data_IF_678976781423
#
_entry.id   IF_678976781423
#
_cell.length_a   1.000
_cell.length_b   1.000
_cell.length_c   1.000
_cell.angle_alpha   90.00
_cell.angle_beta   90.00
_cell.angle_gamma   90.00
#
_symmetry.space_group_name_H-M   'P 1'
#
loop_
_entity.id
_entity.type
_entity.pdbx_description
1 polymer ?
#
# COMPACT_ATOMS: atom_id res chain seq x y z
N UNK A 1 -1.91 2.85 2.40
CA UNK A 1 -1.54 4.36 2.12
C UNK A 1 -2.19 5.30 3.14
N UNK A 2 -1.54 6.20 3.31
CA UNK A 2 -2.08 7.21 4.88
C UNK A 2 -1.33 8.89 4.18
N UNK A 3 -2.30 9.34 5.00
CA UNK A 3 -1.77 11.37 5.28
C UNK A 3 -0.60 11.20 6.61
N UNK A 4 0.34 11.90 6.60
CA UNK A 4 1.11 11.96 7.94
C UNK A 4 1.20 13.92 7.81
N UNK A 5 1.26 14.07 8.73
CA UNK A 5 2.16 15.73 9.17
C UNK A 5 3.20 15.46 9.31
N UNK A 6 4.20 16.16 8.46
CA UNK A 6 5.04 16.31 9.57
C UNK A 6 6.08 16.94 10.54
N UNK A 7 6.88 16.93 11.22
CA UNK A 7 7.22 16.41 12.97
C UNK A 7 7.79 18.57 12.87
N UNK A 8 8.30 19.03 11.73
CA UNK A 8 8.66 20.03 11.02
C UNK A 8 7.61 20.91 10.89
N UNK A 9 6.28 20.68 10.89
CA UNK A 9 5.01 21.42 10.61
C UNK A 9 5.24 22.56 11.43
N UNK A 10 5.26 23.64 10.63
CA UNK A 10 5.05 24.88 12.01
C UNK A 10 3.39 24.86 12.54
N UNK A 11 2.61 24.69 11.72
CA UNK A 11 1.26 24.84 12.12
C UNK A 11 0.71 23.28 11.98
N UNK A 12 1.04 22.44 12.81
CA UNK A 12 0.15 21.22 13.19
C UNK A 12 -1.46 20.88 13.02
N UNK A 13 -1.83 21.81 13.98
CA UNK A 13 -3.35 21.84 14.14
C UNK A 13 -4.31 22.01 12.77
N UNK A 14 -3.72 22.49 12.05
CA UNK A 14 -4.35 23.37 10.09
C UNK A 14 -4.11 21.95 9.96
N UNK A 15 -2.82 21.37 9.83
CA UNK A 15 -2.07 20.38 9.05
C UNK A 15 -3.02 18.81 9.27
N UNK A 16 -2.96 18.68 10.77
CA UNK A 16 -4.24 17.41 11.24
C UNK A 16 -5.60 17.94 10.86
N UNK A 17 -6.19 18.93 10.76
CA UNK A 17 -7.62 19.60 10.37
C UNK A 17 -7.51 19.10 8.68
N UNK A 18 -6.65 19.47 7.86
CA UNK A 18 -6.80 18.86 6.63
C UNK A 18 -6.52 17.81 6.39
N UNK A 19 -5.33 16.54 6.62
CA UNK A 19 -5.69 15.23 6.96
C UNK A 19 -7.03 15.18 6.92
N UNK A 20 -7.36 15.08 7.96
CA UNK A 20 -8.83 14.82 8.48
C UNK A 20 -10.04 15.00 7.37
N UNK A 21 -10.07 16.09 7.14
CA UNK A 21 -10.61 16.53 6.11
C UNK A 21 -10.92 15.76 4.82
N UNK A 22 -9.24 15.65 3.74
CA UNK A 22 -8.58 15.03 3.02
C UNK A 22 -8.95 13.64 2.91
N UNK A 23 -9.37 13.01 4.41
CA UNK A 23 -9.49 11.35 4.48
C UNK A 23 -11.29 10.99 4.86
N UNK A 24 -11.42 12.52 4.73
CA UNK A 24 -13.25 12.33 5.10
C UNK A 24 -14.02 11.94 4.48
N UNK A 25 -15.39 10.81 4.76
CA UNK A 25 -16.19 10.20 3.48
C UNK A 25 -16.62 11.12 2.67
N UNK A 26 -16.66 12.50 3.22
CA UNK A 26 -17.35 13.28 2.22
C UNK A 26 -16.76 13.72 1.04
N UNK A 27 -15.56 14.05 1.32
CA UNK A 27 -14.31 14.62 0.30
C UNK A 27 -13.88 13.06 -0.30
N UNK A 28 -13.49 11.68 0.15
CA UNK A 28 -13.09 10.59 -0.44
C UNK A 28 -14.10 10.18 -1.39
N UNK A 29 -15.51 10.67 -1.20
CA UNK A 29 -16.61 9.91 -2.02
C UNK A 29 -17.10 11.17 -3.10
N UNK A 30 -16.74 12.38 -2.87
CA UNK A 30 -16.98 13.85 -3.77
C UNK A 30 -15.78 14.12 -4.40
N UNK A 31 -15.08 14.88 -4.12
CA UNK A 31 -14.07 15.68 -5.06
C UNK A 31 -12.21 14.75 -4.97
N UNK A 32 -12.15 13.73 -4.16
CA UNK A 32 -11.08 12.97 -4.18
C UNK A 32 -11.31 12.04 -5.78
N UNK A 33 -12.81 11.24 -5.85
CA UNK A 33 -12.67 10.70 -6.78
C UNK A 33 -12.70 11.44 -7.78
N UNK A 34 -13.70 12.54 -8.11
CA UNK A 34 -13.81 13.56 -9.29
C UNK A 34 -13.00 13.88 -9.80
N UNK A 35 -11.54 14.09 -9.10
CA UNK A 35 -10.10 14.13 -9.75
C UNK A 35 -8.99 13.26 -9.79
N UNK A 36 -9.70 11.68 -9.80
CA UNK A 36 -8.75 10.76 -10.26
C UNK A 36 -8.31 10.05 -9.55
N UNK A 37 -8.37 10.57 -8.16
CA UNK A 37 -8.14 10.02 -6.99
C UNK A 37 -8.55 8.58 -6.50
N UNK A 38 -7.31 7.62 -6.38
CA UNK A 38 -8.03 6.44 -5.69
C UNK A 38 -8.54 6.26 -4.14
N UNK A 39 -10.10 6.71 -3.79
CA UNK A 39 -9.95 6.43 -2.45
C UNK A 39 -9.83 5.76 -1.31
N UNK A 40 -9.91 6.04 -0.21
CA UNK A 40 -8.84 5.20 0.76
C UNK A 40 -10.22 4.66 1.75
N UNK A 41 -11.69 5.28 1.24
CA UNK A 41 -12.42 5.40 2.35
C UNK A 41 -13.57 4.17 1.17
N UNK A 42 -14.19 3.25 2.92
CA UNK A 42 -14.96 2.13 1.93
C UNK A 42 -16.85 2.82 1.27
N UNK A 43 -16.83 3.77 1.72
CA UNK A 43 -17.91 4.52 1.63
C UNK A 43 -17.60 5.04 0.07
N UNK A 44 -16.62 5.17 -0.52
CA UNK A 44 -16.13 5.85 -1.90
C UNK A 44 -16.36 4.70 -2.78
N UNK A 45 -16.22 3.45 -2.04
CA UNK A 45 -15.82 2.12 -3.44
C UNK A 45 -17.43 2.00 -3.34
N UNK A 46 -17.97 1.67 -2.59
CA UNK A 46 -19.52 1.91 -2.63
C UNK A 46 -20.31 2.38 -3.11
N UNK A 47 -20.51 3.84 -3.85
CA UNK A 47 -20.74 4.24 -4.12
C UNK A 47 -21.11 4.35 -5.35
N UNK A 48 -22.50 4.47 -5.84
CA UNK A 48 -22.67 4.28 -7.36
C UNK A 48 -22.65 5.42 -8.30
N UNK A 49 -22.48 6.55 -8.14
CA UNK A 49 -21.71 7.53 -8.98
C UNK A 49 -20.75 7.32 -9.43
N UNK A 50 -19.65 6.75 -8.08
CA UNK A 50 -17.86 6.72 -8.28
C UNK A 50 -17.97 5.66 -9.19
N UNK A 51 -18.98 3.80 -9.04
CA UNK A 51 -18.97 3.61 -9.77
C UNK A 51 -19.14 3.71 -11.17
N UNK A 52 -20.22 4.48 -11.62
CA UNK A 52 -20.54 5.26 -12.68
C UNK A 52 -19.45 5.76 -13.53
N UNK A 53 -18.43 6.61 -12.83
CA UNK A 53 -17.75 7.57 -13.31
C UNK A 53 -16.23 6.71 -13.75
N UNK A 54 -15.95 5.58 -12.94
CA UNK A 54 -15.03 4.63 -13.15
C UNK A 54 -14.97 3.50 -13.55
N UNK A 55 -16.57 3.26 -14.52
CA UNK A 55 -16.91 2.04 -14.79
C UNK A 55 -17.00 0.71 -14.35
N UNK A 56 -17.79 1.17 -13.09
CA UNK A 56 -17.94 0.04 -11.72
C UNK A 56 -16.27 -0.89 -11.83
N UNK A 57 -14.82 0.04 -11.41
CA UNK A 57 -13.84 -0.55 -11.14
C UNK A 57 -13.53 -0.49 -9.83
N UNK A 58 -14.51 0.28 -8.80
CA UNK A 58 -14.50 0.34 -7.48
C UNK A 58 -14.52 -1.28 -7.16
N UNK A 59 -16.53 -1.48 -7.53
CA UNK A 59 -16.81 -2.48 -6.81
C UNK A 59 -16.38 -3.70 -7.54
N UNK A 60 -16.07 -4.00 -8.71
CA UNK A 60 -15.46 -4.94 -9.06
C UNK A 60 -13.79 -5.29 -8.60
N UNK A 61 -13.40 -4.42 -8.01
CA UNK A 61 -11.90 -4.31 -7.28
C UNK A 61 -12.15 -5.14 -6.04
N UNK A 62 -13.16 -4.03 -5.47
CA UNK A 62 -13.20 -4.54 -3.73
C UNK A 62 -13.30 -5.26 -3.14
N UNK A 63 -13.29 -6.80 -3.68
CA UNK A 63 -13.48 -8.48 -3.32
C UNK A 63 -11.98 -8.63 -3.76
N UNK A 64 -11.24 -8.12 -4.25
CA UNK A 64 -10.04 -8.22 -4.25
C UNK A 64 -9.05 -7.44 -3.53
N UNK A 65 -9.61 -6.22 -2.73
CA UNK A 65 -9.05 -5.55 -2.11
C UNK A 65 -8.81 -6.05 -0.31
N UNK A 66 -10.67 -6.51 -0.38
CA UNK A 66 -10.99 -7.02 0.69
C UNK A 66 -9.78 -8.32 1.14
N UNK A 67 -9.40 -8.72 0.18
CA UNK A 67 -8.55 -10.71 0.59
C UNK A 67 -6.66 -9.79 0.24
N UNK A 68 -7.22 -8.81 0.40
CA UNK A 68 -5.27 -8.09 -0.38
C UNK A 68 -4.50 -8.95 1.00
N UNK A 69 -3.41 -9.01 1.09
CA UNK A 69 -2.52 -9.09 2.06
C UNK A 69 -1.52 -7.52 2.47
N UNK A 70 -2.08 -7.41 3.72
CA UNK A 70 -1.60 -6.26 4.36
C UNK A 70 -0.03 -6.30 4.25
N UNK A 71 0.66 -5.67 3.96
CA UNK A 71 2.38 -5.35 4.08
C UNK A 71 2.58 -5.30 5.51
N UNK A 72 3.93 -6.24 5.78
CA UNK A 72 4.38 -6.02 7.20
C UNK A 72 4.69 -4.81 7.72
N UNK A 73 4.72 -4.49 8.93
CA UNK A 73 5.33 -3.34 8.74
C UNK A 73 6.67 -3.05 10.34
N UNK A 74 7.27 -4.39 10.29
CA UNK A 74 8.40 -4.35 11.26
C UNK A 74 9.75 -3.35 10.52
N UNK A 75 10.36 -3.58 11.23
CA UNK A 75 11.70 -2.57 11.33
C UNK A 75 12.84 -3.53 10.52
N UNK A 76 13.31 -3.07 9.10
CA UNK A 76 13.54 -4.28 8.30
C UNK A 76 12.96 -4.49 7.24
N UNK A 77 11.26 -4.61 6.93
CA UNK A 77 11.06 -4.63 5.68
C UNK A 77 11.03 -4.37 4.69
N UNK A 78 11.54 -3.31 4.60
CA UNK A 78 11.91 -2.48 3.57
C UNK A 78 13.02 -2.84 2.68
N UNK A 79 14.22 -3.14 3.74
CA UNK A 79 15.54 -3.87 3.16
C UNK A 79 14.88 -5.49 2.55
N UNK A 80 14.08 -6.15 3.44
CA UNK A 80 13.23 -7.44 2.86
C UNK A 80 12.86 -7.43 0.90
N UNK A 81 12.26 -6.34 1.05
CA UNK A 81 11.27 -5.38 -0.05
C UNK A 81 12.62 -5.42 -0.98
N UNK A 82 13.35 -4.51 -0.89
CA UNK A 82 14.47 -4.51 -1.97
C UNK A 82 15.30 -5.02 -2.53
N UNK A 83 15.37 -6.02 -1.17
CA UNK A 83 16.70 -7.09 -1.66
C UNK A 83 15.74 -8.73 -2.28
N UNK A 84 14.59 -8.77 -1.84
CA UNK A 84 13.58 -10.05 -2.72
C UNK A 84 13.37 -10.28 -3.83
N UNK A 85 13.18 -8.81 -4.51
CA UNK A 85 12.87 -8.75 -6.01
C UNK A 85 13.99 -9.57 -6.87
N UNK A 86 15.43 -8.91 -6.61
CA UNK A 86 17.14 -9.57 -6.93
C UNK A 86 16.42 -10.88 -7.24
N UNK A 87 16.28 -11.89 -6.26
CA UNK A 87 16.21 -13.36 -5.87
C UNK A 87 15.06 -13.68 -6.91
N UNK A 88 13.78 -13.20 -7.20
CA UNK A 88 12.58 -13.68 -8.08
C UNK A 88 13.23 -13.14 -9.41
N UNK A 89 13.85 -12.19 -9.59
CA UNK A 89 14.00 -11.41 -10.80
C UNK A 89 14.80 -12.45 -11.87
N UNK A 90 15.87 -12.56 -10.33
CA UNK A 90 17.17 -13.55 -11.18
C UNK A 90 16.73 -15.16 -11.53
N UNK A 91 15.71 -15.74 -10.97
CA UNK A 91 15.01 -16.95 -11.03
C UNK A 91 13.70 -16.80 -12.37
N UNK A 92 13.21 -15.96 -12.40
CA UNK A 92 12.22 -15.40 -13.57
C UNK A 92 13.32 -15.47 -15.05
N UNK A 93 14.24 -14.62 -14.91
CA UNK A 93 15.16 -14.53 -15.94
C UNK A 93 16.54 -15.73 -16.31
N UNK A 94 16.90 -16.40 -15.28
CA UNK A 94 17.51 -17.38 -15.51
C UNK A 94 17.41 -18.69 -15.42
N UNK A 95 16.27 -18.80 -14.76
CA UNK A 95 15.21 -20.56 -14.66
C UNK A 95 16.37 -20.84 -12.87
N UNK A 96 16.60 -21.99 -13.00
CA UNK A 96 16.64 -22.84 -11.70
C UNK A 96 15.95 -23.98 -11.17
N UNK A 97 16.31 -23.59 -9.66
CA UNK A 97 15.32 -24.24 -8.66
C UNK A 97 14.82 -23.19 -7.35
N UNK A 98 13.46 -23.24 -7.96
CA UNK A 98 12.40 -22.67 -7.47
C UNK A 98 12.28 -22.89 -5.45
N UNK A 99 12.54 -24.08 -5.46
CA UNK A 99 12.78 -24.53 -3.87
C UNK A 99 14.25 -23.61 -3.17
N UNK A 100 15.31 -23.36 -3.74
CA UNK A 100 16.78 -23.43 -3.43
C UNK A 100 15.95 -21.39 -3.61
N UNK A 101 15.36 -20.80 -4.38
CA UNK A 101 14.71 -19.14 -4.24
C UNK A 101 14.11 -19.21 -3.04
N UNK A 102 12.95 -19.87 -2.75
CA UNK A 102 12.14 -19.75 -1.73
C UNK A 102 12.82 -19.84 -0.26
N UNK A 103 14.02 -20.60 -0.44
CA UNK A 103 14.92 -20.90 0.90
C UNK A 103 15.64 -19.84 1.38
N UNK A 104 16.73 -18.94 0.38
CA UNK A 104 17.00 -17.43 0.25
C UNK A 104 16.17 -16.54 0.90
N UNK A 105 14.92 -16.52 0.28
CA UNK A 105 13.97 -15.27 0.80
C UNK A 105 14.24 -15.46 1.96
N UNK A 106 13.58 -16.80 2.19
CA UNK A 106 13.29 -17.07 3.58
C UNK A 106 14.38 -16.84 4.72
N UNK A 107 14.97 -16.73 4.58
CA UNK A 107 16.66 -16.62 5.08
C UNK A 107 16.73 -14.85 5.16
N UNK A 108 16.63 -14.26 4.01
CA UNK A 108 16.74 -12.41 3.86
C UNK A 108 15.79 -12.28 4.37
N UNK A 109 14.14 -12.79 4.72
CA UNK A 109 12.93 -12.49 5.81
C UNK A 109 13.44 -12.59 7.07
N UNK A 110 14.21 -13.61 7.71
CA UNK A 110 14.82 -13.77 8.69
C UNK A 110 15.72 -12.95 9.51
N UNK A 111 16.68 -12.52 8.49
CA UNK A 111 17.67 -11.67 8.53
C UNK A 111 17.26 -10.16 8.73
N UNK A 112 16.38 -9.83 8.28
CA UNK A 112 15.88 -8.53 7.85
C UNK A 112 15.09 -8.35 9.57
N UNK A 113 14.38 -9.39 9.78
CA UNK A 113 13.79 -9.10 11.09
C UNK A 113 14.92 -9.02 12.45
N UNK A 114 16.39 -9.34 12.15
CA UNK A 114 16.89 -9.42 13.14
C UNK A 114 17.44 -8.38 13.78
N UNK A 115 17.03 -6.81 12.52
CA UNK A 115 17.72 -5.08 12.60
C UNK A 115 19.04 -5.22 12.63
N UNK A 116 19.43 -6.30 12.40
CA UNK A 116 21.21 -6.24 11.63
C UNK A 116 21.04 -5.15 10.79
N UNK A 117 21.08 -4.08 10.77
CA UNK A 117 21.43 -2.81 9.40
C UNK A 117 22.52 -3.42 9.08
N UNK A 118 22.64 -3.50 7.69
CA UNK A 118 23.78 -3.80 6.87
C UNK A 118 24.12 -2.31 6.16
#
# INVERSE_FOLDING_TARGET
>A
TGLAVSSLCENRDMAVKFAQYAASPLIQTTLYTENGGQPGHRKAWLDEENNRMTLDFFKDTLKTLDNSYLRPRYNGYLYFQDHAGDYVRDYVMNGGNAGNVLDQLNALCRKSREGKSI
#
